data_IF_222282023531
#
_entry.id   IF_222282023531
#
_cell.length_a   1.000
_cell.length_b   1.000
_cell.length_c   1.000
_cell.angle_alpha   90.00
_cell.angle_beta   90.00
_cell.angle_gamma   90.00
#
_symmetry.space_group_name_H-M   'P 1'
#
loop_
_entity.id
_entity.type
_entity.pdbx_description
1 polymer ?
#
# COMPACT_ATOMS: atom_id res chain seq x y z
N UNK A 1 11.31 -56.33 -44.38
CA UNK A 1 11.90 -55.94 -42.65
C UNK A 1 11.94 -54.87 -42.70
N UNK A 2 10.41 -54.21 -41.92
CA UNK A 2 9.98 -54.60 -40.65
C UNK A 2 10.81 -54.73 -39.45
N UNK A 3 10.29 -53.98 -38.88
CA UNK A 3 10.06 -54.02 -37.28
C UNK A 3 10.58 -52.80 -36.85
N UNK A 4 9.69 -51.54 -36.82
CA UNK A 4 8.06 -51.62 -35.74
C UNK A 4 9.02 -51.71 -34.28
N UNK A 5 8.97 -50.59 -33.70
CA UNK A 5 8.18 -50.45 -32.29
C UNK A 5 7.84 -48.92 -32.44
N UNK A 6 6.38 -48.73 -32.55
CA UNK A 6 5.43 -47.79 -32.58
C UNK A 6 5.72 -47.10 -30.54
N UNK A 7 5.59 -45.99 -30.53
CA UNK A 7 4.81 -45.08 -29.65
C UNK A 7 4.66 -44.00 -30.34
N UNK A 8 3.17 -43.65 -30.30
CA UNK A 8 2.51 -42.64 -30.78
C UNK A 8 2.54 -41.24 -29.57
N UNK A 9 3.76 -40.42 -29.91
CA UNK A 9 3.65 -39.01 -29.17
C UNK A 9 3.12 -38.30 -30.23
N UNK A 10 0.95 -38.42 -29.82
CA UNK A 10 0.12 -37.10 -30.79
C UNK A 10 1.19 -35.83 -29.50
N UNK A 11 1.62 -35.24 -30.06
CA UNK A 11 1.66 -33.66 -30.00
C UNK A 11 0.62 -33.07 -29.77
N UNK A 12 -0.39 -33.47 -28.87
CA UNK A 12 -1.62 -32.18 -28.69
C UNK A 12 -0.85 -30.98 -28.76
N UNK A 13 -1.48 -30.25 -29.86
CA UNK A 13 -0.58 -28.50 -29.94
C UNK A 13 -2.48 -28.55 -29.21
N UNK A 14 -2.54 -27.56 -28.35
CA UNK A 14 -3.69 -27.21 -27.82
C UNK A 14 -3.47 -25.81 -28.54
N UNK A 15 -4.29 -25.30 -29.08
CA UNK A 15 -4.54 -24.03 -29.99
C UNK A 15 -4.58 -22.84 -28.69
N UNK A 16 -3.47 -22.44 -28.11
CA UNK A 16 -3.05 -21.19 -27.78
C UNK A 16 -4.29 -20.45 -28.24
N UNK A 17 -5.49 -20.08 -27.51
CA UNK A 17 -6.17 -19.00 -28.17
C UNK A 17 -5.44 -18.05 -28.01
N UNK A 18 -5.26 -17.04 -29.28
CA UNK A 18 -4.24 -15.90 -29.59
C UNK A 18 -4.34 -14.66 -27.91
N UNK A 19 -3.64 -14.41 -27.78
CA UNK A 19 -3.82 -13.04 -26.65
C UNK A 19 -4.41 -11.92 -27.47
N UNK A 20 -5.76 -11.46 -26.76
CA UNK A 20 -6.33 -10.47 -27.88
C UNK A 20 -4.92 -8.86 -27.76
N UNK A 21 -5.32 -8.44 -29.06
CA UNK A 21 -4.27 -7.33 -29.21
C UNK A 21 -4.21 -6.43 -27.74
N UNK A 22 -3.45 -5.98 -27.57
CA UNK A 22 -3.35 -5.12 -26.15
C UNK A 22 -4.17 -3.90 -26.21
N UNK A 23 -4.49 -3.32 -27.17
CA UNK A 23 -5.71 -2.40 -27.28
C UNK A 23 -7.23 -2.99 -27.04
N UNK A 24 -7.45 -4.12 -27.12
CA UNK A 24 -9.08 -4.82 -26.83
C UNK A 24 -8.64 -5.44 -25.05
N UNK A 25 -7.63 -5.72 -25.05
CA UNK A 25 -6.71 -6.54 -23.46
C UNK A 25 -7.56 -5.21 -22.61
N UNK A 26 -7.31 -4.06 -22.96
CA UNK A 26 -6.86 -2.93 -22.05
C UNK A 26 -8.09 -2.44 -22.23
N UNK A 27 -9.44 -2.59 -22.75
CA UNK A 27 -10.83 -2.09 -22.65
C UNK A 27 -11.53 -2.02 -21.50
N UNK A 28 -12.11 -0.87 -20.63
CA UNK A 28 -13.32 -1.37 -19.59
C UNK A 28 -14.15 -2.77 -20.09
N UNK A 29 -14.92 -2.68 -20.78
CA UNK A 29 -15.62 -3.95 -20.82
C UNK A 29 -14.84 -5.26 -20.29
N UNK A 30 -13.98 -5.82 -22.01
CA UNK A 30 -13.09 -6.70 -21.35
C UNK A 30 -12.44 -6.68 -20.39
N UNK A 31 -11.91 -5.74 -19.71
CA UNK A 31 -11.38 -5.99 -17.82
C UNK A 31 -11.95 -6.84 -17.33
N UNK A 32 -13.48 -6.01 -17.07
CA UNK A 32 -14.80 -6.41 -16.25
C UNK A 32 -15.26 -7.76 -16.50
N UNK A 33 -15.04 -7.86 -18.00
CA UNK A 33 -15.59 -9.17 -18.66
C UNK A 33 -14.47 -10.73 -17.85
N UNK A 34 -13.31 -10.33 -17.68
CA UNK A 34 -12.23 -10.88 -16.97
C UNK A 34 -13.00 -10.63 -15.60
N UNK A 35 -12.75 -9.61 -14.63
CA UNK A 35 -13.23 -9.76 -13.34
C UNK A 35 -14.41 -10.47 -13.13
N UNK A 36 -14.96 -10.43 -14.15
CA UNK A 36 -16.79 -11.26 -13.56
C UNK A 36 -16.81 -12.54 -13.62
N UNK A 37 -15.67 -13.18 -14.42
CA UNK A 37 -15.83 -15.14 -14.54
C UNK A 37 -16.19 -15.46 -13.81
N UNK A 38 -14.98 -15.37 -12.60
CA UNK A 38 -15.61 -15.59 -11.34
C UNK A 38 -16.23 -15.09 -10.12
N UNK A 39 -17.00 -15.09 -9.43
CA UNK A 39 -17.52 -14.72 -7.81
C UNK A 39 -15.73 -14.21 -7.06
N UNK A 40 -15.45 -12.92 -7.19
CA UNK A 40 -14.39 -12.65 -6.13
C UNK A 40 -14.38 -12.10 -4.64
N UNK A 41 -13.65 -13.13 -3.61
CA UNK A 41 -13.90 -12.61 -2.36
C UNK A 41 -12.79 -12.30 -1.60
N UNK A 42 -12.64 -10.91 -1.06
CA UNK A 42 -11.80 -10.03 -0.90
C UNK A 42 -11.70 -10.32 0.82
N UNK A 43 -10.49 -10.80 1.32
CA UNK A 43 -10.26 -10.99 2.93
C UNK A 43 -9.48 -9.70 3.64
N UNK A 44 -10.35 -9.02 3.99
CA UNK A 44 -9.51 -7.73 4.72
C UNK A 44 -8.77 -8.13 5.99
N UNK A 45 -7.99 -8.13 6.35
CA UNK A 45 -7.21 -7.91 7.91
C UNK A 45 -6.40 -6.37 8.02
N UNK A 46 -6.53 -6.45 9.20
CA UNK A 46 -5.47 -5.14 9.60
C UNK A 46 -4.10 -5.56 10.43
N UNK A 47 -3.09 -5.21 10.60
CA UNK A 47 -1.66 -5.59 11.10
C UNK A 47 -1.03 -4.22 12.33
N UNK A 48 -1.65 -3.87 12.94
CA UNK A 48 -1.01 -2.74 13.79
C UNK A 48 -1.41 -1.46 13.16
N UNK A 49 -2.31 -1.65 12.48
CA UNK A 49 -2.48 0.07 11.77
C UNK A 49 -2.90 1.20 12.91
N UNK A 50 -2.90 2.43 12.17
CA UNK A 50 -3.24 3.46 12.84
C UNK A 50 -4.79 3.55 13.57
N UNK A 51 -5.13 3.87 14.79
CA UNK A 51 -6.45 3.83 14.94
C UNK A 51 -7.33 5.19 14.64
N UNK A 52 -6.53 6.12 13.28
CA UNK A 52 -7.60 6.78 12.42
C UNK A 52 -7.98 5.92 11.34
N UNK A 53 -7.46 4.82 10.89
CA UNK A 53 -7.79 4.07 9.63
C UNK A 53 -9.00 3.36 9.88
N UNK A 54 -10.35 3.75 9.59
CA UNK A 54 -11.16 3.23 9.86
C UNK A 54 -11.75 1.48 8.71
N UNK A 55 -11.09 0.32 9.22
CA UNK A 55 -11.99 -0.78 8.25
C UNK A 55 -13.08 -0.64 7.55
N UNK A 56 -13.92 -0.38 8.57
CA UNK A 56 -15.44 -0.11 8.27
C UNK A 56 -16.30 0.64 7.01
N UNK A 57 -15.48 1.69 7.03
CA UNK A 57 -15.75 2.86 6.17
C UNK A 57 -15.25 2.07 4.48
N UNK A 58 -13.84 1.26 5.32
CA UNK A 58 -12.84 1.01 3.79
C UNK A 58 -13.97 -0.48 3.04
N UNK A 59 -14.23 -1.15 4.24
CA UNK A 59 -15.19 -2.39 3.65
C UNK A 59 -15.84 -1.83 3.09
N UNK A 60 -16.97 -1.04 3.33
CA UNK A 60 -17.91 -0.47 2.46
C UNK A 60 -17.84 0.45 1.27
N UNK A 61 -16.75 1.36 1.18
CA UNK A 61 -16.35 1.92 0.35
C UNK A 61 -16.13 0.35 -0.90
N UNK A 62 -15.25 -0.72 -0.90
CA UNK A 62 -14.61 -1.19 -2.13
C UNK A 62 -16.17 -2.11 -2.39
N UNK A 63 -17.08 -2.24 -1.46
CA UNK A 63 -18.64 -3.40 -1.47
C UNK A 63 -19.01 -2.45 -2.63
N UNK A 64 -19.21 -0.93 -2.10
CA UNK A 64 -19.68 -0.26 -3.22
C UNK A 64 -19.07 -0.12 -4.30
N UNK A 65 -17.70 -0.31 -4.62
CA UNK A 65 -16.87 0.45 -5.80
C UNK A 65 -16.80 -0.61 -6.52
N UNK A 66 -16.98 -1.89 -6.09
CA UNK A 66 -16.44 -3.55 -6.97
C UNK A 66 -17.95 -4.22 -7.42
N UNK A 67 -19.23 -3.32 -6.53
CA UNK A 67 -20.26 -4.45 -6.87
C UNK A 67 -21.08 -5.78 -6.71
N UNK A 68 -21.61 -6.41 -7.04
CA UNK A 68 -22.20 -7.64 -6.21
C UNK A 68 -21.19 -9.13 -6.71
N UNK A 69 -20.66 -9.23 -7.27
CA UNK A 69 -19.83 -9.91 -7.71
C UNK A 69 -18.61 -10.15 -7.15
N UNK A 70 -18.16 -8.87 -6.38
CA UNK A 70 -17.00 -9.06 -5.18
C UNK A 70 -17.51 -9.02 -3.76
N UNK A 71 -17.40 -10.29 -2.77
CA UNK A 71 -18.04 -10.13 -1.55
C UNK A 71 -16.31 -9.47 -0.47
N UNK A 72 -16.85 -8.18 0.04
CA UNK A 72 -15.48 -7.65 1.05
C UNK A 72 -16.06 -8.55 2.92
N UNK A 73 -14.72 -9.28 3.18
CA UNK A 73 -14.77 -9.43 4.38
C UNK A 73 -13.85 -9.22 5.21
N UNK A 74 -14.41 -8.48 6.44
CA UNK A 74 -13.25 -7.70 7.42
C UNK A 74 -12.93 -9.04 8.56
N UNK A 75 -11.85 -9.38 7.81
CA UNK A 75 -11.11 -10.58 9.09
C UNK A 75 -10.56 -10.53 10.45
N UNK A 76 -10.62 -9.12 10.82
CA UNK A 76 -9.94 -8.32 11.70
C UNK A 76 -8.20 -8.62 11.45
N UNK A 77 -7.76 -8.59 13.16
CA UNK A 77 -6.39 -8.44 12.65
C UNK A 77 -5.44 -9.77 12.53
N UNK A 78 -4.46 -9.84 11.48
CA UNK A 78 -4.35 -11.38 10.57
C UNK A 78 -3.11 -11.50 12.01
N UNK A 79 -2.36 -11.37 12.74
CA UNK A 79 -1.41 -12.03 13.78
C UNK A 79 -2.37 -12.33 14.87
N UNK A 80 -3.31 -11.87 15.28
CA UNK A 80 -4.16 -12.05 15.87
C UNK A 80 -4.72 -13.15 16.14
N UNK A 81 -5.08 -13.70 14.83
CA UNK A 81 -6.36 -14.46 14.08
C UNK A 81 -4.92 -15.69 13.88
N UNK A 82 -3.37 -15.37 13.78
CA UNK A 82 -2.64 -16.42 13.88
C UNK A 82 -2.38 -17.36 14.95
N UNK A 83 -2.22 -16.46 15.76
CA UNK A 83 -1.47 -16.74 17.35
C UNK A 83 -2.87 -17.34 17.72
N UNK A 84 -4.35 -17.01 17.49
CA UNK A 84 -5.60 -17.87 18.44
C UNK A 84 -5.71 -18.94 17.82
N UNK A 85 -5.31 -19.26 16.57
CA UNK A 85 -5.57 -20.46 15.68
C UNK A 85 -4.48 -21.42 15.83
N UNK A 86 -2.94 -21.25 16.30
CA UNK A 86 -1.79 -21.71 16.76
C UNK A 86 -0.99 -20.81 17.49
N UNK A 87 -0.99 -20.56 18.96
CA UNK A 87 -0.34 -19.88 19.89
C UNK A 87 1.28 -20.42 19.39
N UNK A 88 1.59 -21.64 19.30
CA UNK A 88 2.87 -21.99 19.39
C UNK A 88 3.91 -21.32 18.29
N UNK A 89 3.13 -20.51 16.89
CA UNK A 89 3.81 -19.84 16.10
C UNK A 89 4.12 -18.54 16.56
N UNK A 90 4.40 -17.99 17.48
CA UNK A 90 4.71 -16.96 18.12
C UNK A 90 6.17 -16.33 17.86
N UNK A 91 6.95 -17.52 18.78
CA UNK A 91 8.22 -17.44 17.65
C UNK A 91 8.79 -17.45 16.97
N UNK A 92 8.28 -18.02 15.88
CA UNK A 92 8.46 -18.23 14.48
C UNK A 92 7.87 -16.98 13.68
N UNK A 93 6.56 -16.29 14.00
CA UNK A 93 6.29 -15.28 13.68
C UNK A 93 7.19 -14.07 14.22
N UNK A 94 7.20 -13.86 14.84
CA UNK A 94 8.41 -12.83 15.55
C UNK A 94 9.49 -13.20 15.10
N UNK A 95 10.64 -14.12 14.78
CA UNK A 95 11.73 -14.42 14.59
C UNK A 95 11.94 -13.92 12.63
N UNK A 96 10.68 -14.34 11.80
CA UNK A 96 10.05 -14.12 10.79
C UNK A 96 10.07 -11.99 10.60
N UNK A 97 9.33 -11.54 11.39
CA UNK A 97 9.23 -10.47 11.55
C UNK A 97 10.59 -9.49 11.48
N UNK A 98 11.49 -10.46 12.55
CA UNK A 98 12.98 -9.72 13.14
C UNK A 98 13.83 -9.78 11.95
N UNK A 99 13.33 -10.83 11.08
CA UNK A 99 14.51 -11.05 9.96
C UNK A 99 13.90 -10.74 8.66
N UNK A 100 12.69 -10.03 8.34
CA UNK A 100 12.13 -9.52 7.31
C UNK A 100 13.04 -8.16 7.39
N UNK A 101 14.06 -8.28 7.07
CA UNK A 101 14.80 -6.91 6.96
C UNK A 101 14.96 -6.77 5.75
N UNK A 102 15.35 -5.56 5.31
CA UNK A 102 15.75 -5.04 4.11
C UNK A 102 17.19 -5.21 3.47
N UNK A 103 17.38 -6.05 2.49
CA UNK A 103 18.87 -6.33 1.91
C UNK A 103 19.73 -4.59 1.84
N UNK A 104 18.96 -3.54 1.98
CA UNK A 104 19.82 -2.35 2.18
C UNK A 104 20.62 -2.21 3.56
N UNK A 105 21.63 -2.67 3.46
CA UNK A 105 22.62 -2.03 4.49
C UNK A 105 22.76 -0.62 4.46
N UNK A 106 21.35 -0.23 5.90
CA UNK A 106 21.57 0.94 5.71
C UNK A 106 22.85 1.83 6.08
N UNK A 107 23.38 2.73 5.15
CA UNK A 107 24.80 3.17 5.24
C UNK A 107 24.75 4.13 5.95
N UNK A 108 24.59 4.54 6.98
CA UNK A 108 24.80 5.26 8.28
C UNK A 108 24.05 6.51 8.79
N UNK A 109 23.57 5.98 9.77
CA UNK A 109 22.82 6.95 10.49
C UNK A 109 23.54 7.41 11.85
N UNK A 110 24.22 8.23 11.77
CA UNK A 110 25.16 8.96 13.00
C UNK A 110 24.52 9.58 13.69
N UNK A 111 23.49 9.02 14.74
CA UNK A 111 22.79 10.16 15.74
C UNK A 111 21.95 9.14 16.65
N UNK A 112 21.70 8.00 16.71
CA UNK A 112 21.24 7.44 17.72
C UNK A 112 22.21 6.71 18.67
N UNK A 113 22.13 6.15 19.75
CA UNK A 113 22.61 5.18 20.69
C UNK A 113 22.22 3.92 19.50
N UNK A 114 23.15 3.08 19.70
CA UNK A 114 23.48 2.12 19.05
C UNK A 114 22.61 0.88 18.62
N UNK A 115 22.79 0.30 17.22
CA UNK A 115 21.90 -0.48 16.83
C UNK A 115 21.22 -1.47 18.01
N UNK A 116 19.72 -1.56 17.73
CA UNK A 116 19.17 -2.71 18.36
C UNK A 116 19.31 -4.05 18.47
N UNK A 117 20.04 -4.82 19.33
CA UNK A 117 20.67 -6.26 19.30
C UNK A 117 19.36 -7.15 18.82
N UNK A 118 19.11 -8.24 18.21
CA UNK A 118 18.76 -9.03 17.42
C UNK A 118 17.26 -9.66 18.95
N UNK A 119 17.67 -9.51 20.18
CA UNK A 119 17.26 -9.97 21.78
C UNK A 119 15.83 -8.74 21.78
N UNK A 120 16.36 -7.88 21.51
CA UNK A 120 15.54 -6.39 21.95
C UNK A 120 14.61 -5.85 20.75
N UNK A 121 15.21 -6.42 19.54
CA UNK A 121 13.92 -6.46 18.37
C UNK A 121 13.39 -7.18 18.92
N UNK A 122 13.38 -8.37 18.84
CA UNK A 122 12.78 -9.51 18.76
C UNK A 122 11.30 -9.20 20.68
N UNK A 123 12.24 -8.81 21.19
CA UNK A 123 11.08 -8.39 22.19
C UNK A 123 10.17 -6.88 22.30
N UNK A 124 10.61 -6.17 21.39
CA UNK A 124 9.41 -5.38 20.64
C UNK A 124 8.52 -5.85 19.93
N UNK A 125 9.11 -6.98 19.09
CA UNK A 125 7.99 -7.73 18.00
C UNK A 125 7.61 -8.34 19.29
N UNK A 126 7.77 -9.16 20.55
CA UNK A 126 6.44 -9.74 21.19
C UNK A 126 5.54 -8.12 22.07
N UNK A 127 6.43 -7.67 22.32
CA UNK A 127 5.22 -6.60 22.87
C UNK A 127 4.16 -6.23 21.67
N UNK A 128 4.62 -5.77 20.83
CA UNK A 128 3.72 -5.78 19.56
C UNK A 128 2.65 -6.55 19.55
N UNK A 129 3.02 -7.44 19.48
CA UNK A 129 1.65 -8.90 19.32
C UNK A 129 0.68 -8.62 20.72
N UNK A 130 1.34 -8.89 21.49
CA UNK A 130 0.82 -8.55 22.68
C UNK A 130 -0.18 -7.07 23.01
N UNK A 131 -0.14 -6.44 21.96
CA UNK A 131 -0.91 -5.49 21.77
C UNK A 131 -0.82 -4.49 23.50
N UNK A 132 0.26 -4.71 23.77
CA UNK A 132 0.16 -3.89 25.36
C UNK A 132 0.15 -2.35 25.20
N UNK A 133 -0.56 -1.78 25.80
CA UNK A 133 -1.38 -0.53 25.86
C UNK A 133 -0.11 0.58 26.03
N UNK A 134 0.73 -0.07 26.87
CA UNK A 134 2.06 0.36 27.31
C UNK A 134 3.23 0.50 26.50
N UNK A 135 3.38 -0.98 25.46
CA UNK A 135 4.56 -0.70 24.74
C UNK A 135 4.54 0.41 24.20
N UNK A 136 6.32 0.88 23.63
CA UNK A 136 6.45 1.41 22.64
C UNK A 136 6.07 1.22 21.48
N UNK A 137 5.36 0.42 21.03
CA UNK A 137 5.45 -0.51 19.98
C UNK A 137 4.17 0.61 19.20
N UNK A 138 3.30 1.08 19.61
CA UNK A 138 2.00 2.22 18.97
C UNK A 138 2.71 3.38 18.57
N UNK A 139 3.48 4.25 19.59
CA UNK A 139 4.63 5.01 19.10
C UNK A 139 6.18 4.68 18.22
N UNK A 140 5.83 3.01 17.58
CA UNK A 140 7.84 2.20 17.01
C UNK A 140 6.96 2.34 16.12
N UNK A 141 5.60 1.45 15.59
CA UNK A 141 4.91 1.70 14.45
C UNK A 141 4.43 2.74 13.29
N UNK A 142 4.06 3.58 14.48
CA UNK A 142 3.33 5.20 14.09
C UNK A 142 4.66 5.97 13.97
N UNK A 143 5.53 5.74 15.16
CA UNK A 143 7.02 6.60 14.84
C UNK A 143 7.85 6.39 14.09
N UNK A 144 7.70 5.65 13.00
CA UNK A 144 8.32 5.12 11.54
C UNK A 144 8.85 6.34 11.09
N UNK A 145 8.85 7.33 11.85
CA UNK A 145 9.56 9.26 10.65
C UNK A 145 10.72 9.05 10.33
N UNK A 146 10.36 9.56 9.33
CA UNK A 146 11.89 9.79 8.58
C UNK A 146 12.00 11.73 8.81
N UNK A 147 12.36 11.59 10.33
CA UNK A 147 13.04 12.62 11.30
C UNK A 147 14.12 13.27 10.83
N UNK A 148 14.97 14.59 11.10
CA UNK A 148 15.69 15.18 10.57
C UNK A 148 16.60 15.00 11.69
N UNK A 149 17.88 14.63 11.91
CA UNK A 149 19.20 14.66 12.43
C UNK A 149 19.45 15.92 12.20
N UNK A 150 20.55 16.57 13.79
CA UNK A 150 21.42 17.33 13.84
C UNK A 150 22.28 17.84 12.13
N UNK A 151 21.93 18.52 11.67
CA UNK A 151 22.80 19.01 10.32
C UNK A 151 22.24 18.50 9.02
N UNK A 152 21.22 18.70 9.29
CA UNK A 152 19.80 17.84 7.47
C UNK A 152 20.07 16.30 7.25
N UNK A 153 20.54 15.57 8.12
CA UNK A 153 20.55 14.35 7.95
C UNK A 153 19.34 13.29 8.46
N UNK A 154 18.31 12.59 7.13
CA UNK A 154 17.34 11.85 7.54
C UNK A 154 17.21 11.04 8.61
N UNK A 155 17.21 11.41 9.89
CA UNK A 155 17.03 10.19 10.73
C UNK A 155 15.75 9.98 10.52
N UNK A 156 15.58 8.22 10.15
CA UNK A 156 15.08 6.99 10.77
C UNK A 156 14.94 7.10 11.96
N UNK A 157 13.96 7.05 12.89
CA UNK A 157 13.54 6.86 13.98
C UNK A 157 14.40 5.31 14.41
N UNK A 158 14.34 4.94 14.95
CA UNK A 158 15.50 3.50 15.12
C UNK A 158 15.05 1.95 14.22
N UNK A 159 13.41 2.38 13.48
CA UNK A 159 13.10 1.37 13.15
C UNK A 159 13.37 1.37 11.66
N UNK A 160 13.98 0.20 11.24
CA UNK A 160 13.79 -0.25 9.81
C UNK A 160 12.86 -0.49 9.12
N UNK A 161 12.57 0.57 7.71
CA UNK A 161 11.29 -0.57 7.19
C UNK A 161 11.25 -1.83 6.58
N UNK A 162 10.12 -2.20 7.00
CA UNK A 162 10.04 -3.33 6.61
C UNK A 162 10.15 -4.13 4.81
N UNK A 163 10.97 -5.10 4.78
CA UNK A 163 11.33 -5.94 3.12
C UNK A 163 9.88 -6.27 3.04
N UNK A 164 9.34 -5.77 1.62
CA UNK A 164 7.80 -6.08 1.31
C UNK A 164 7.96 -7.49 0.78
N UNK A 165 8.76 -7.97 0.33
CA UNK A 165 8.79 -9.28 0.03
C UNK A 165 8.54 -10.37 1.33
N UNK A 166 9.62 -10.06 2.31
CA UNK A 166 9.59 -10.66 3.16
C UNK A 166 8.17 -10.84 4.34
N UNK A 167 7.71 -9.06 3.97
CA UNK A 167 6.28 -9.11 4.95
C UNK A 167 5.54 -9.96 4.31
N UNK A 168 5.29 -9.94 2.34
CA UNK A 168 4.40 -10.19 1.77
C UNK A 168 4.31 -11.71 1.95
N UNK A 169 5.44 -12.27 2.10
CA UNK A 169 5.73 -13.49 2.39
C UNK A 169 5.15 -14.38 3.53
N UNK A 170 5.55 -13.47 4.43
CA UNK A 170 4.78 -13.93 6.11
C UNK A 170 3.44 -13.55 5.89
N UNK A 171 2.67 -12.73 4.96
CA UNK A 171 1.31 -13.08 5.44
C UNK A 171 0.72 -13.68 4.10
N UNK A 172 1.35 -14.59 3.00
CA UNK A 172 1.17 -15.18 2.34
C UNK A 172 0.58 -16.83 3.29
N UNK A 173 1.96 -17.03 3.90
CA UNK A 173 1.97 -18.43 4.54
C UNK A 173 0.73 -18.02 5.60
N UNK A 174 0.22 -17.09 6.21
CA UNK A 174 -0.70 -17.04 7.27
C UNK A 174 -2.35 -16.95 6.67
N UNK A 175 -2.42 -16.64 5.79
CA UNK A 175 -3.49 -16.66 4.59
C UNK A 175 -3.60 -18.21 3.92
N UNK A 176 -3.02 -18.45 3.74
CA UNK A 176 -2.43 -20.06 3.46
C UNK A 176 -3.26 -20.91 4.54
N UNK A 177 -2.71 -20.59 5.45
CA UNK A 177 -2.70 -21.47 7.25
C UNK A 177 -4.00 -21.13 7.23
N UNK A 178 -5.12 -20.21 7.02
CA UNK A 178 -6.13 -19.65 7.10
C UNK A 178 -7.08 -20.19 6.55
N UNK A 179 -7.08 -20.24 4.88
CA UNK A 179 -8.29 -20.49 4.50
C UNK A 179 -7.36 -21.97 3.57
N UNK A 180 -8.68 -22.56 3.02
CA UNK A 180 -8.14 -23.35 1.58
C UNK A 180 -8.78 -22.79 0.46
N UNK A 181 -8.19 -22.46 -0.71
CA UNK A 181 -8.31 -21.74 -1.55
C UNK A 181 -9.76 -22.23 -2.03
N UNK A 182 -10.99 -21.68 -2.18
CA UNK A 182 -12.19 -22.39 -2.96
C UNK A 182 -11.83 -22.14 -4.78
N UNK A 183 -11.95 -23.13 -5.39
CA UNK A 183 -11.48 -23.21 -6.83
C UNK A 183 -13.07 -22.34 -7.82
N UNK A 184 -13.94 -22.77 -6.65
CA UNK A 184 -15.09 -22.31 -7.12
C UNK A 184 -15.29 -20.08 -7.50
N UNK A 185 -14.18 -19.60 -6.36
CA UNK A 185 -14.30 -18.10 -6.64
C UNK A 185 -12.81 -17.32 -6.65
N UNK A 186 -12.45 -16.54 -6.68
CA UNK A 186 -11.01 -15.49 -7.10
C UNK A 186 -11.15 -15.62 -5.30
N UNK A 187 -9.79 -15.62 -4.12
CA UNK A 187 -9.34 -15.52 -2.87
C UNK A 187 -8.43 -14.66 -2.98
N UNK A 188 -8.89 -12.77 -2.50
CA UNK A 188 -7.74 -12.32 -2.85
C UNK A 188 -7.88 -12.15 -1.07
N UNK A 189 -6.39 -11.50 -0.41
CA UNK A 189 -6.10 -11.27 0.73
C UNK A 189 -5.60 -9.69 0.47
N UNK A 190 -5.93 -8.87 1.25
CA UNK A 190 -5.66 -7.43 1.65
C UNK A 190 -5.50 -6.89 3.11
N UNK A 191 -4.40 -6.87 3.23
CA UNK A 191 -3.36 -6.71 4.24
C UNK A 191 -3.34 -5.31 4.26
N UNK A 192 -3.99 -4.56 5.57
CA UNK A 192 -3.27 -3.11 5.81
C UNK A 192 -2.23 -3.16 6.82
N UNK A 193 -1.21 -2.53 7.26
CA UNK A 193 -0.15 -2.86 8.38
C UNK A 193 0.48 -1.08 8.10
N UNK A 194 0.16 -1.37 10.13
CA UNK A 194 1.17 -0.30 10.64
C UNK A 194 2.13 -0.04 10.22
N UNK A 195 3.34 -0.82 9.94
CA UNK A 195 4.29 -1.10 9.60
C UNK A 195 5.04 -0.29 8.37
N UNK A 196 6.04 0.88 8.19
CA UNK A 196 6.18 1.46 6.99
C UNK A 196 7.24 -0.34 6.07
N UNK A 197 6.54 -0.12 5.03
CA UNK A 197 7.47 -0.94 3.95
C UNK A 197 8.08 -0.35 2.97
N UNK A 198 9.38 -1.22 2.70
CA UNK A 198 9.91 -0.86 1.23
C UNK A 198 10.94 -2.00 0.65
N UNK A 199 11.52 -1.25 -0.36
CA UNK A 199 12.28 -2.68 -1.60
C UNK A 199 13.30 -2.35 -1.15
N UNK A 200 14.24 -2.78 -2.82
CA UNK A 200 15.02 -1.92 -3.64
C UNK A 200 14.45 -1.41 -4.70
N UNK A 201 15.37 -0.25 -5.26
CA UNK A 201 15.32 0.65 -6.22
C UNK A 201 15.68 -0.10 -7.25
N UNK A 202 15.44 -0.12 -8.49
CA UNK A 202 16.69 -0.63 -9.53
C UNK A 202 17.75 0.11 -9.45
N UNK A 203 18.34 -0.05 -8.70
CA UNK A 203 19.77 -0.13 -8.19
C UNK A 203 19.46 -0.20 -6.53
N UNK A 204 20.37 -1.57 -6.43
CA UNK A 204 19.66 -1.86 -4.87
C UNK A 204 20.36 -1.11 -3.76
N UNK A 205 21.49 -0.26 -4.08
CA UNK A 205 21.84 0.56 -3.42
C UNK A 205 20.86 1.42 -2.44
N UNK A 206 20.02 1.88 -2.54
CA UNK A 206 19.03 2.73 -2.65
C UNK A 206 17.61 2.15 -2.05
N UNK A 207 17.30 2.26 -0.62
CA UNK A 207 15.83 1.61 -0.28
C UNK A 207 14.81 2.30 -0.83
N UNK A 208 13.79 1.92 -1.32
CA UNK A 208 12.64 2.27 -1.79
C UNK A 208 11.22 2.25 -0.91
N UNK A 209 11.13 3.12 -0.68
CA UNK A 209 9.63 3.41 0.41
C UNK A 209 8.63 3.07 -0.20
N UNK A 210 7.79 2.00 -0.10
CA UNK A 210 6.19 1.65 -0.72
C UNK A 210 5.02 2.39 0.50
N UNK A 211 3.71 2.53 -0.56
CA UNK A 211 2.33 2.64 0.36
C UNK A 211 2.18 1.46 0.33
N UNK A 212 2.34 0.57 -0.85
CA UNK A 212 1.38 -0.42 -0.87
C UNK A 212 2.57 -1.63 -2.08
N UNK A 213 1.62 -2.55 -2.26
CA UNK A 213 2.65 -3.95 -3.40
C UNK A 213 1.62 -5.22 -2.99
N UNK A 214 1.72 -5.49 -4.15
CA UNK A 214 0.67 -6.80 -4.44
C UNK A 214 1.45 -7.69 -4.99
N UNK A 215 1.55 -9.24 -4.15
CA UNK A 215 2.25 -10.37 -3.90
C UNK A 215 1.22 -11.67 -4.93
N UNK A 216 1.24 -11.90 -6.15
CA UNK A 216 0.17 -12.51 -5.97
C UNK A 216 -1.35 -12.70 -5.85
N UNK A 217 -2.25 -12.99 -5.09
CA UNK A 217 -3.53 -12.85 -4.69
C UNK A 217 -3.60 -11.94 -3.25
N UNK A 218 -2.06 -11.75 -2.44
CA UNK A 218 -1.95 -11.06 -1.49
C UNK A 218 -1.19 -9.57 -1.69
N UNK A 219 -2.03 -8.47 -1.40
CA UNK A 219 -1.80 -7.30 -1.47
C UNK A 219 -1.74 -6.78 0.10
N UNK A 220 -0.55 -6.20 0.26
CA UNK A 220 -0.15 -4.90 1.61
C UNK A 220 -0.41 -3.69 1.48
N UNK A 221 -0.83 -2.93 1.87
CA UNK A 221 -0.81 -1.25 2.29
C UNK A 221 -0.49 -1.01 3.39
N UNK A 222 0.33 -0.09 3.14
CA UNK A 222 1.46 0.83 4.73
C UNK A 222 0.45 1.82 4.84
N UNK A 223 -0.08 2.48 6.10
CA UNK A 223 -0.76 3.08 6.40
C UNK A 223 0.21 4.43 7.08
N UNK A 224 1.71 3.71 7.10
CA UNK A 224 2.61 4.60 7.63
C UNK A 224 3.53 4.92 6.54
N UNK A 225 3.43 4.04 5.28
CA UNK A 225 4.04 3.86 4.42
C UNK A 225 3.17 5.26 3.17
N UNK A 226 1.69 5.03 3.18
CA UNK A 226 1.15 6.63 2.74
C UNK A 226 1.41 8.14 3.41
N UNK A 227 1.79 7.89 4.39
CA UNK A 227 2.55 9.18 4.87
C UNK A 227 3.92 9.55 4.31
N UNK A 228 4.85 8.64 4.78
CA UNK A 228 6.40 8.54 4.32
C UNK A 228 6.93 8.46 3.12
N UNK A 229 6.58 7.31 2.14
CA UNK A 229 6.80 7.18 0.93
C UNK A 229 6.40 8.34 0.08
N UNK A 230 5.43 8.67 -0.21
CA UNK A 230 5.10 10.10 -0.93
C UNK A 230 5.93 11.08 -0.92
N UNK A 231 6.67 11.54 -1.64
CA UNK A 231 7.23 12.81 -2.09
C UNK A 231 6.99 13.72 -1.09
N UNK A 232 7.67 14.54 0.34
CA UNK A 232 6.70 15.68 0.41
C UNK A 232 6.88 16.84 -0.49
N UNK A 233 5.58 17.78 -0.22
CA UNK A 233 5.40 18.87 -1.19
C UNK A 233 6.80 19.25 -1.41
N UNK A 234 7.37 20.10 -2.50
CA UNK A 234 8.44 20.93 -2.68
C UNK A 234 8.82 21.66 -1.92
N UNK A 235 7.91 22.53 -1.52
CA UNK A 235 8.00 23.89 -0.82
C UNK A 235 8.67 23.44 0.58
N UNK A 236 8.21 22.03 1.41
CA UNK A 236 8.65 21.84 2.34
C UNK A 236 9.74 21.07 2.43
N UNK A 237 10.28 20.57 1.02
CA UNK A 237 11.78 19.89 0.80
C UNK A 237 12.37 21.35 0.60
N UNK A 238 12.27 22.50 0.31
CA UNK A 238 12.67 23.93 0.14
C UNK A 238 13.16 24.13 1.28
N UNK A 239 12.23 24.00 2.53
CA UNK A 239 12.26 25.12 3.63
C UNK A 239 13.02 23.91 4.64
N UNK A 240 13.36 22.66 4.44
CA UNK A 240 14.03 22.46 5.03
C UNK A 240 15.64 22.31 4.69
N UNK A 241 15.67 22.14 3.57
CA UNK A 241 17.09 22.33 2.73
C UNK A 241 17.58 23.86 3.14
N UNK A 242 16.77 24.84 3.62
CA UNK A 242 16.61 26.00 3.43
C UNK A 242 17.45 27.04 4.86
N UNK A 243 16.67 25.71 5.97
CA UNK A 243 16.93 25.69 7.72
C UNK A 243 18.34 24.87 7.76
N UNK A 244 18.67 23.71 6.97
CA UNK A 244 19.82 23.00 7.44
C UNK A 244 21.09 23.74 6.84
N UNK A 245 20.87 24.65 5.15
CA UNK A 245 22.04 25.14 4.75
C UNK A 245 22.49 26.76 5.92
N UNK A 246 22.06 27.30 6.74
CA UNK A 246 22.11 28.56 7.13
C UNK A 246 22.06 28.36 8.95
N UNK A 247 22.07 27.15 9.10
CA UNK A 247 21.46 27.06 11.19
C UNK A 247 21.01 28.19 11.41
N UNK A 248 20.61 28.20 12.25
CA UNK A 248 19.43 29.02 13.30
C UNK A 248 19.02 30.77 12.53
N UNK A 249 19.76 30.72 11.30
CA UNK A 249 19.20 31.81 10.47
C UNK A 249 18.24 32.00 8.80
N UNK A 250 17.25 31.31 9.14
CA UNK A 250 16.60 30.73 8.08
C UNK A 250 16.43 31.99 6.67
N UNK A 251 16.62 31.74 5.71
CA UNK A 251 16.90 32.57 4.25
C UNK A 251 15.34 32.87 4.09
N UNK A 252 15.56 33.78 2.95
CA UNK A 252 13.87 34.56 2.96
C UNK A 252 13.36 34.10 1.92
N UNK A 253 12.25 33.17 2.55
CA UNK A 253 10.63 33.49 1.80
C UNK A 253 9.82 34.41 3.24
N UNK A 254 9.94 35.68 2.65
CA UNK A 254 9.20 36.16 3.92
C UNK A 254 8.33 36.19 4.55
N UNK A 255 7.54 35.41 3.62
CA UNK A 255 5.90 35.30 4.44
C UNK A 255 6.01 33.67 4.89
N UNK A 256 6.28 32.76 4.08
CA UNK A 256 6.28 31.53 4.88
C UNK A 256 7.29 31.29 6.15
N UNK A 257 8.43 32.07 5.93
CA UNK A 257 9.20 31.81 7.33
C UNK A 257 8.17 32.74 8.87
N UNK A 258 7.40 33.80 8.20
CA UNK A 258 6.90 34.59 9.14
C UNK A 258 5.60 33.74 9.64
N UNK A 259 4.62 32.87 8.57
CA UNK A 259 3.49 31.52 9.12
C UNK A 259 4.43 30.64 9.70
N UNK A 260 5.14 30.59 9.66
CA UNK A 260 6.07 29.07 10.25
C UNK A 260 6.75 29.94 11.92
N UNK A 261 7.20 30.72 11.82
CA UNK A 261 7.89 31.42 12.97
C UNK A 261 6.71 32.05 14.11
N UNK A 262 5.52 33.13 13.08
CA UNK A 262 4.68 33.00 14.13
C UNK A 262 3.47 31.58 14.71
N UNK A 263 3.06 30.34 14.22
CA UNK A 263 2.70 29.32 13.88
C UNK A 263 3.76 28.71 15.31
N UNK A 264 4.55 28.69 15.74
CA UNK A 264 5.95 28.32 16.75
C UNK A 264 5.43 28.87 17.93
N UNK A 265 5.44 30.40 17.49
CA UNK A 265 5.20 31.47 18.59
C UNK A 265 3.98 31.33 19.42
N UNK A 266 2.70 31.21 18.47
CA UNK A 266 1.77 30.70 19.03
C UNK A 266 0.62 29.85 19.53
N UNK A 267 1.39 28.71 19.06
CA UNK A 267 0.72 27.51 19.49
C UNK A 267 1.86 26.80 20.65
N UNK A 268 3.32 27.57 20.70
CA UNK A 268 4.38 26.41 21.68
C UNK A 268 4.69 25.67 21.37
N UNK A 269 4.79 25.35 19.75
CA UNK A 269 4.88 24.16 19.40
C UNK A 269 6.28 23.62 18.76
N UNK A 270 7.03 22.59 18.85
CA UNK A 270 8.69 22.42 18.70
C UNK A 270 8.67 22.83 16.81
N UNK A 271 9.28 23.40 16.53
CA UNK A 271 9.46 23.21 14.89
C UNK A 271 9.17 22.26 14.06
N UNK A 272 9.44 20.77 14.09
CA UNK A 272 8.66 19.84 13.23
C UNK A 272 7.27 20.58 13.37
N UNK A 273 6.45 20.12 14.78
CA UNK A 273 5.09 20.38 14.81
C UNK A 273 4.56 21.74 14.15
N UNK A 274 5.44 22.71 14.31
CA UNK A 274 4.84 23.90 13.17
C UNK A 274 4.82 23.70 11.75
N UNK A 275 5.84 22.70 10.95
CA UNK A 275 5.90 22.27 9.93
C UNK A 275 4.81 21.65 9.14
N UNK A 276 4.15 20.69 10.21
CA UNK A 276 3.35 19.83 10.29
C UNK A 276 1.79 20.66 9.92
N UNK A 277 1.58 21.74 11.15
CA UNK A 277 0.13 22.64 11.44
C UNK A 277 0.37 23.90 9.79
N UNK A 278 1.75 24.33 9.60
CA UNK A 278 1.73 24.86 8.21
C UNK A 278 0.92 24.00 6.94
N UNK A 279 1.30 23.25 6.96
CA UNK A 279 1.07 22.26 5.71
C UNK A 279 0.15 21.33 5.91
N UNK A 280 -0.97 21.61 6.69
CA UNK A 280 -1.69 20.01 7.32
C UNK A 280 -2.64 19.66 6.06
N UNK A 281 -2.54 20.77 5.26
CA UNK A 281 -3.56 20.77 3.86
C UNK A 281 -3.02 19.94 3.03
N UNK A 282 -2.12 19.71 3.35
CA UNK A 282 -1.39 19.12 1.69
C UNK A 282 -0.05 18.08 2.19
N UNK A 283 0.01 17.59 3.10
CA UNK A 283 0.39 16.34 3.70
C UNK A 283 -0.38 15.44 4.44
N UNK A 284 -0.33 14.27 4.76
CA UNK A 284 -0.72 13.34 6.07
C UNK A 284 0.26 13.41 7.24
N UNK A 285 -0.03 13.16 8.02
CA UNK A 285 0.60 12.80 9.05
C UNK A 285 0.37 11.74 10.07
N UNK A 286 1.05 11.16 10.73
CA UNK A 286 0.64 10.07 11.78
C UNK A 286 -0.81 10.44 12.58
N UNK A 287 -1.11 8.91 12.53
CA UNK A 287 -2.63 9.44 13.00
C UNK A 287 -3.94 10.43 12.41
N UNK A 288 -3.39 10.48 11.16
CA UNK A 288 -4.09 11.54 10.29
C UNK A 288 -5.73 10.82 10.14
N UNK A 289 -6.44 11.51 10.45
CA UNK A 289 -7.85 11.19 10.23
C UNK A 289 -8.22 10.48 8.85
N UNK A 290 -7.56 11.39 7.88
CA UNK A 290 -7.71 10.82 6.51
C UNK A 290 -7.26 9.79 5.37
N UNK A 291 -6.50 9.38 6.69
CA UNK A 291 -5.63 8.32 6.48
C UNK A 291 -6.25 7.18 5.32
N UNK A 292 -7.84 6.94 5.74
CA UNK A 292 -8.76 6.07 5.37
C UNK A 292 -9.06 6.26 3.59
N UNK A 293 -9.55 8.08 3.77
CA UNK A 293 -9.42 8.27 2.33
C UNK A 293 -8.49 8.22 1.29
N UNK A 294 -7.47 8.66 2.00
CA UNK A 294 -5.93 9.03 1.16
C UNK A 294 -5.57 7.38 0.56
N UNK A 295 -6.42 5.97 1.08
CA UNK A 295 -6.17 4.59 0.91
C UNK A 295 -6.72 4.37 -0.08
N UNK A 296 -7.66 5.05 -0.64
CA UNK A 296 -8.87 4.06 -1.51
C UNK A 296 -8.36 3.85 -2.84
N UNK A 297 -7.39 4.91 -3.25
CA UNK A 297 -7.06 4.52 -4.73
C UNK A 297 -5.78 3.87 -4.65
N UNK A 298 -4.49 3.44 -3.60
CA UNK A 298 -4.02 2.61 -3.84
C UNK A 298 -4.59 1.48 -3.41
N UNK A 299 -5.59 1.34 -2.76
CA UNK A 299 -6.61 -0.23 -2.40
C UNK A 299 -7.17 -0.99 -3.64
N UNK A 300 -7.65 0.32 -4.35
CA UNK A 300 -8.08 -0.33 -5.66
C UNK A 300 -6.96 -0.54 -6.70
N UNK A 301 -6.10 -0.09 -6.63
CA UNK A 301 -4.67 -0.39 -7.39
C UNK A 301 -4.21 -2.01 -7.19
N UNK A 302 -4.02 -1.81 -5.77
CA UNK A 302 -3.41 -3.21 -5.22
C UNK A 302 -4.50 -4.35 -5.31
N UNK A 303 -5.98 -4.29 -5.22
CA UNK A 303 -6.77 -4.91 -5.64
C UNK A 303 -7.51 -5.71 -7.41
N UNK A 304 -6.68 -5.01 -7.82
CA UNK A 304 -6.77 -5.10 -9.31
C UNK A 304 -5.53 -5.50 -9.62
N UNK A 305 -4.35 -5.19 -9.25
CA UNK A 305 -3.41 -5.64 -9.28
C UNK A 305 -3.11 -7.54 -9.32
N UNK A 306 -3.58 -7.61 -7.96
CA UNK A 306 -3.77 -9.02 -7.33
C UNK A 306 -4.77 -9.72 -7.79
N UNK A 307 -5.66 -9.46 -8.67
CA UNK A 307 -6.78 -9.92 -9.60
C UNK A 307 -6.31 -10.29 -11.18
N UNK A 308 -4.75 -10.12 -10.82
CA UNK A 308 -4.22 -10.07 -12.21
C UNK A 308 -4.54 -9.27 -13.60
N UNK A 309 -4.62 -8.07 -13.35
CA UNK A 309 -5.24 -6.82 -14.00
C UNK A 309 -4.18 -6.17 -13.57
N UNK A 310 -2.65 -5.84 -14.41
CA UNK A 310 -1.74 -5.69 -13.93
C UNK A 310 -1.10 -5.02 -15.50
N UNK A 311 -1.95 -4.47 -16.19
CA UNK A 311 -1.93 -3.67 -17.34
C UNK A 311 -2.27 -1.94 -17.37
N UNK A 312 -1.69 -1.13 -17.35
CA UNK A 312 -2.14 0.10 -17.66
C UNK A 312 -3.11 0.34 -18.88
N UNK A 313 -3.62 0.89 -19.09
CA UNK A 313 -4.46 2.38 -17.30
C UNK A 313 -5.31 0.96 -16.18
N UNK A 314 -5.82 -0.02 -16.78
CA UNK A 314 -6.64 -0.90 -15.62
C UNK A 314 -6.10 -0.73 -14.32
N UNK A 315 -4.91 -0.95 -13.65
CA UNK A 315 -4.67 -0.67 -12.13
C UNK A 315 -3.91 0.91 -11.78
N UNK A 316 -3.32 1.34 -12.65
CA UNK A 316 -3.27 3.07 -12.21
C UNK A 316 -3.54 3.65 -13.52
N UNK A 317 -3.79 5.04 -13.26
CA UNK A 317 -3.50 6.17 -14.05
C UNK A 317 -1.98 6.76 -13.62
N UNK A 318 -1.22 6.56 -15.06
CA UNK A 318 -0.10 7.41 -14.61
C UNK A 318 0.54 8.53 -15.99
N UNK A 319 1.35 9.23 -14.82
CA UNK A 319 2.32 10.36 -15.79
C UNK A 319 2.88 9.91 -16.69
N UNK A 320 3.29 8.35 -16.90
CA UNK A 320 5.05 8.02 -17.31
C UNK A 320 4.75 6.80 -18.42
N UNK A 321 4.59 7.35 -19.25
CA UNK A 321 4.45 6.40 -20.44
C UNK A 321 3.19 6.36 -21.42
N UNK A 322 3.29 6.57 -22.87
CA UNK A 322 2.44 5.91 -23.76
C UNK A 322 0.85 6.11 -23.79
N UNK A 323 -0.13 7.47 -22.93
CA UNK A 323 -1.11 7.42 -22.58
C UNK A 323 -1.33 8.93 -22.93
N UNK A 324 -2.36 9.06 -23.33
CA UNK A 324 -2.86 10.55 -24.16
C UNK A 324 -3.54 11.07 -22.73
N UNK A 325 -2.74 11.87 -21.75
CA UNK A 325 -3.81 12.79 -21.06
C UNK A 325 -4.20 11.50 -19.21
N UNK A 326 -3.01 12.37 -18.56
CA UNK A 326 -3.26 11.33 -17.48
C UNK A 326 -3.84 12.37 -16.43
N UNK A 327 -5.25 11.97 -16.22
CA UNK A 327 -6.03 12.69 -15.28
C UNK A 327 -6.02 12.34 -13.72
N UNK A 328 -4.84 13.72 -13.33
CA UNK A 328 -4.59 13.95 -12.21
C UNK A 328 -5.49 13.86 -11.31
N UNK A 329 -7.08 14.08 -11.38
CA UNK A 329 -8.03 14.11 -10.32
C UNK A 329 -8.35 12.51 -10.47
N UNK A 330 -8.34 11.43 -11.08
CA UNK A 330 -8.40 10.32 -11.00
C UNK A 330 -8.27 9.64 -9.86
N UNK A 331 -9.24 8.63 -9.08
CA UNK A 331 -8.67 8.43 -7.77
C UNK A 331 -7.55 7.36 -8.16
N UNK A 332 -7.41 6.42 -9.24
CA UNK A 332 -6.58 5.73 -9.72
C UNK A 332 -5.54 6.48 -10.51
N UNK A 333 -4.81 7.26 -10.06
CA UNK A 333 -3.97 8.33 -10.16
C UNK A 333 -2.96 7.67 -9.03
N UNK A 334 -1.33 7.10 -10.14
CA UNK A 334 -0.35 7.27 -9.34
C UNK A 334 0.56 8.27 -8.36
N UNK A 335 0.04 8.87 -7.66
CA UNK A 335 0.65 9.65 -6.39
C UNK A 335 1.58 9.30 -6.62
N UNK A 336 3.21 9.89 -6.53
CA UNK A 336 4.48 9.96 -5.96
C UNK A 336 4.51 11.16 -4.77
N UNK A 337 3.93 12.33 -4.54
CA UNK A 337 3.69 13.23 -3.73
C UNK A 337 3.06 13.21 -2.71
N UNK A 338 2.95 13.46 -1.93
CA UNK A 338 2.17 14.01 -0.94
C UNK A 338 0.90 14.77 -1.33
N UNK A 339 1.27 16.04 -1.83
CA UNK A 339 0.16 17.15 -2.94
C UNK A 339 -0.55 16.28 -3.41
N UNK A 340 -0.42 15.26 -4.44
CA UNK A 340 -1.04 14.49 -5.33
C UNK A 340 -1.76 13.55 -4.77
N UNK A 341 -1.57 12.77 -3.56
CA UNK A 341 -1.90 12.13 -2.81
C UNK A 341 -3.66 12.46 -2.30
N UNK A 342 -2.94 14.19 -1.43
CA UNK A 342 -4.29 14.96 -1.13
C UNK A 342 -5.21 15.31 -2.45
N UNK A 343 -4.80 15.87 -3.57
CA UNK A 343 -5.26 16.07 -4.53
C UNK A 343 -6.18 15.26 -4.96
N UNK A 344 -5.72 13.96 -4.92
CA UNK A 344 -6.76 13.16 -5.74
C UNK A 344 -7.18 11.91 -5.52
N UNK A 345 -6.78 12.14 -3.45
CA UNK A 345 -7.57 11.18 -2.79
C UNK A 345 -8.72 11.77 -1.69
N UNK A 346 -8.30 13.08 -1.37
CA UNK A 346 -9.17 13.80 -0.37
C UNK A 346 -9.70 15.30 -0.81
N UNK A 347 -8.72 16.17 -1.27
CA UNK A 347 -9.12 17.28 -1.99
C UNK A 347 -9.66 17.51 -3.49
N UNK A 348 -10.87 16.09 -3.62
CA UNK A 348 -11.30 16.18 -5.15
C UNK A 348 -12.54 17.19 -5.67
N UNK A 349 -13.12 17.93 -4.51
CA UNK A 349 -14.17 19.24 -5.04
C UNK A 349 -15.35 18.50 -5.34
N UNK A 350 -15.62 19.06 -6.87
CA UNK A 350 -16.82 18.16 -7.21
C UNK A 350 -16.64 17.74 -8.48
N UNK A 351 -15.10 17.02 -9.14
CA UNK A 351 -14.85 16.34 -9.72
C UNK A 351 -15.16 14.97 -9.87
N UNK A 352 -15.46 13.96 -10.36
CA UNK A 352 -15.74 13.20 -10.69
C UNK A 352 -14.92 11.72 -10.42
N UNK A 353 -15.36 10.28 -9.47
CA UNK A 353 -13.86 9.76 -8.59
C UNK A 353 -13.23 9.62 -9.49
N UNK A 354 -13.66 8.99 -10.60
CA UNK A 354 -12.95 8.34 -11.93
C UNK A 354 -12.90 9.14 -13.14
N UNK A 355 -11.74 8.62 -13.95
CA UNK A 355 -11.84 9.54 -15.19
C UNK A 355 -13.04 8.64 -15.37
N UNK A 356 -12.64 8.97 -17.45
CA UNK A 356 -14.03 7.61 -17.99
C UNK A 356 -13.80 6.65 -17.97
N UNK A 357 -12.21 5.93 -18.23
CA UNK A 357 -12.17 4.83 -18.25
C UNK A 357 -12.49 3.97 -17.21
N UNK A 358 -12.37 4.46 -16.15
CA UNK A 358 -12.45 3.71 -14.25
C UNK A 358 -14.20 3.66 -14.18
N UNK A 359 -14.56 4.81 -14.59
CA UNK A 359 -15.83 5.24 -14.20
C UNK A 359 -16.48 4.14 -15.29
N UNK A 360 -16.32 4.01 -16.37
CA UNK A 360 -16.84 2.53 -17.13
C UNK A 360 -16.51 0.86 -16.31
N UNK A 361 -15.26 1.23 -16.76
CA UNK A 361 -15.02 -0.35 -15.57
C UNK A 361 -15.90 -0.39 -14.47
N UNK A 362 -15.96 0.59 -13.50
CA UNK A 362 -16.78 0.25 -12.01
C UNK A 362 -18.43 0.19 -12.41
N UNK A 363 -18.69 1.05 -12.83
CA UNK A 363 -20.13 0.91 -13.25
C UNK A 363 -20.56 -0.51 -13.80
N UNK A 364 -19.50 -0.89 -14.49
CA UNK A 364 -19.57 -2.23 -15.54
C UNK A 364 -19.76 -3.44 -14.64
N UNK A 365 -18.80 -3.50 -13.46
CA UNK A 365 -19.08 -4.40 -12.33
C UNK A 365 -19.90 -4.39 -11.05
N UNK A 366 -20.45 -2.73 -11.04
CA UNK A 366 -21.33 -2.97 -10.18
C UNK A 366 -23.06 -3.10 -10.76
N UNK A 367 -23.15 -3.29 -12.34
CA UNK A 367 -24.29 -3.34 -13.29
C UNK A 367 -24.48 -4.98 -13.04
N UNK A 368 -23.37 -5.33 -13.05
CA UNK A 368 -23.62 -6.92 -12.87
C UNK A 368 -24.34 -7.67 -12.08
N UNK A 369 -25.35 -8.40 -12.49
CA UNK A 369 -26.40 -9.39 -11.95
C UNK A 369 -25.99 -10.76 -11.62
N UNK A 370 -25.40 -11.58 -10.47
CA UNK A 370 -24.81 -12.87 -10.46
C UNK A 370 -26.50 -13.58 -11.27
N UNK A 371 -27.89 -13.22 -11.61
CA UNK A 371 -28.59 -13.80 -11.91
C UNK A 371 -28.52 -14.05 -13.64
N UNK A 372 -28.18 -13.08 -13.91
CA UNK A 372 -27.91 -13.37 -16.08
C UNK A 372 -26.68 -14.12 -16.48
N UNK A 373 -25.74 -14.78 -15.32
CA UNK A 373 -24.92 -15.25 -15.92
C UNK A 373 -25.39 -16.65 -16.34
N UNK A 374 -26.20 -17.73 -15.97
CA UNK A 374 -26.76 -18.43 -16.29
C UNK A 374 -27.56 -18.57 -17.75
N UNK A 375 -27.17 -17.43 -18.44
CA UNK A 375 -27.63 -17.53 -19.58
C UNK A 375 -27.06 -17.57 -20.92
N UNK A 376 -25.24 -17.33 -20.30
CA UNK A 376 -24.37 -17.81 -21.30
C UNK A 376 -24.13 -18.53 -21.58
N UNK A 377 -24.32 -19.82 -21.94
CA UNK A 377 -23.59 -21.03 -22.82
C UNK A 377 -22.18 -21.20 -22.87
N UNK A 378 -21.50 -21.46 -22.82
CA UNK A 378 -19.85 -21.62 -23.08
C UNK A 378 -20.48 -22.04 -24.42
N UNK A 379 -19.81 -21.35 -25.71
CA UNK A 379 -19.69 -21.53 -26.74
C UNK A 379 -18.55 -22.54 -27.23
#
# INVERSE_FOLDING_TARGET
MIENSDDDFQIVIHETTPLPSEEIANDPNSVAERLLQKPTVIHMFTDGVSPSFDSTAMKEYLSQTFGPNFSVEFEGDIIDKALKDDPAKEDEIVDRLVSAKPWAKVSSFWQFGGSLDNNQKKELERQALKRDKNSPLQSFLIGQTIGEGPRGKLRLSNNEYYDIGALGSLYTDLTHTMFEPKEATKELYLIYTGRGIGGSSEDPSIPHARAGFAYGNVAVISTTGLVDAPAKPLEVLEAYQAREALGHLMPRGVERVKRFSQTMQEEKVPPHDAFYKVYEDKMLRDEDPRITEASKGITLQMILNSAGEQTRPVYQCTTSGYEVNPDVSCRMHDAHHQEEVITTQINRGEKPEFCDFHTKLFEKLQSYSPENSQKVKPH
#
